data_IF_764111266186
#
_entry.id   IF_764111266186
#
_cell.length_a   1.000
_cell.length_b   1.000
_cell.length_c   1.000
_cell.angle_alpha   90.00
_cell.angle_beta   90.00
_cell.angle_gamma   90.00
#
_symmetry.space_group_name_H-M   'P 1'
#
loop_
_entity.id
_entity.type
_entity.pdbx_description
1 polymer ?
#
# COMPACT_ATOMS: atom_id res chain seq x y z
N UNK A 1 -47.39 -98.82 20.43
CA UNK A 1 -47.27 -97.97 19.47
C UNK A 1 -46.16 -97.41 19.80
N UNK A 2 -44.73 -97.47 19.20
CA UNK A 2 -44.02 -96.52 19.29
C UNK A 2 -43.45 -95.52 18.54
N UNK A 3 -43.46 -94.37 18.98
CA UNK A 3 -43.22 -93.16 17.79
C UNK A 3 -41.50 -93.33 17.25
N UNK A 4 -41.60 -93.93 16.20
CA UNK A 4 -40.11 -93.61 15.44
C UNK A 4 -40.07 -92.37 15.26
N UNK A 5 -38.56 -91.88 15.88
CA UNK A 5 -37.72 -90.44 15.40
C UNK A 5 -37.33 -90.63 14.50
N UNK A 6 -37.08 -89.91 13.60
CA UNK A 6 -35.89 -89.13 12.49
C UNK A 6 -34.70 -89.41 12.51
N UNK A 7 -34.35 -89.56 13.85
CA UNK A 7 -32.70 -90.40 14.12
C UNK A 7 -32.65 -91.51 13.93
N UNK A 8 -33.96 -92.12 14.24
CA UNK A 8 -33.95 -93.62 14.35
C UNK A 8 -33.67 -94.52 13.34
N UNK A 9 -34.40 -94.00 12.25
CA UNK A 9 -34.87 -94.58 10.93
C UNK A 9 -33.10 -94.16 10.24
N UNK A 10 -32.30 -93.26 10.80
CA UNK A 10 -31.27 -92.70 9.83
C UNK A 10 -29.85 -93.78 10.55
N UNK A 11 -30.23 -94.37 11.48
CA UNK A 11 -29.48 -95.58 12.35
C UNK A 11 -29.42 -96.74 11.87
N UNK A 12 -30.38 -97.23 10.77
CA UNK A 12 -30.55 -98.13 10.37
C UNK A 12 -30.29 -98.50 8.74
N UNK A 13 -29.80 -99.39 8.36
CA UNK A 13 -29.62 -99.94 7.24
C UNK A 13 -30.66 -100.33 5.94
N UNK A 14 -32.05 -100.51 6.96
CA UNK A 14 -33.41 -100.85 6.43
C UNK A 14 -34.28 -99.75 5.05
N UNK A 15 -34.26 -99.85 4.30
CA UNK A 15 -35.12 -99.62 3.17
C UNK A 15 -36.39 -99.07 3.98
N UNK A 16 -36.99 -97.51 4.24
CA UNK A 16 -37.93 -96.83 4.59
C UNK A 16 -38.96 -97.85 4.09
N UNK A 17 -40.22 -98.15 5.19
CA UNK A 17 -41.34 -98.55 4.79
C UNK A 17 -42.39 -96.84 4.00
N UNK A 18 -43.54 -97.31 4.14
CA UNK A 18 -44.92 -96.09 3.50
C UNK A 18 -44.71 -95.05 4.83
N UNK A 19 -44.84 -96.10 5.72
CA UNK A 19 -45.51 -95.32 7.15
C UNK A 19 -43.97 -94.16 7.40
N UNK A 20 -42.55 -94.84 7.59
CA UNK A 20 -41.23 -94.37 8.11
C UNK A 20 -41.23 -92.87 7.23
N UNK A 21 -41.86 -92.90 5.82
CA UNK A 21 -41.92 -91.85 4.19
C UNK A 21 -42.87 -91.33 4.97
N UNK A 22 -44.16 -91.62 5.64
CA UNK A 22 -45.21 -90.32 5.54
C UNK A 22 -44.52 -89.39 7.00
N UNK A 23 -43.98 -90.05 8.17
CA UNK A 23 -43.47 -89.81 9.29
C UNK A 23 -42.73 -88.54 9.09
N UNK A 24 -41.52 -88.91 8.07
CA UNK A 24 -40.36 -87.98 7.83
C UNK A 24 -41.16 -87.00 6.72
N UNK A 25 -42.07 -86.93 5.65
CA UNK A 25 -42.36 -85.73 5.29
C UNK A 25 -43.47 -85.08 5.74
N UNK A 26 -43.62 -85.71 7.20
CA UNK A 26 -44.82 -84.68 8.39
C UNK A 26 -43.43 -83.64 8.99
N UNK A 27 -42.36 -84.28 9.44
CA UNK A 27 -41.52 -83.79 10.41
C UNK A 27 -40.82 -82.82 9.08
N UNK A 28 -40.38 -82.86 7.83
CA UNK A 28 -40.27 -82.20 7.28
C UNK A 28 -40.84 -80.66 7.02
N UNK A 29 -42.24 -80.93 6.84
CA UNK A 29 -42.76 -79.83 6.36
C UNK A 29 -43.21 -78.84 7.60
N UNK A 30 -43.15 -79.49 8.97
CA UNK A 30 -43.17 -78.85 9.88
C UNK A 30 -41.87 -78.24 9.99
N UNK A 31 -40.85 -78.72 10.06
CA UNK A 31 -39.10 -77.67 9.88
C UNK A 31 -39.13 -76.93 8.89
N UNK A 32 -40.09 -76.99 7.98
CA UNK A 32 -39.62 -75.93 6.33
C UNK A 32 -40.52 -75.11 7.12
N UNK A 33 -41.95 -74.96 7.48
CA UNK A 33 -42.74 -74.16 8.27
C UNK A 33 -41.71 -73.50 9.62
N UNK A 34 -41.21 -74.00 10.18
CA UNK A 34 -40.59 -73.21 11.25
C UNK A 34 -39.45 -72.48 11.09
N UNK A 35 -38.85 -72.55 9.45
CA UNK A 35 -37.41 -72.37 9.12
C UNK A 35 -38.10 -70.76 8.50
N UNK A 36 -39.39 -70.81 7.73
CA UNK A 36 -39.96 -69.97 7.11
C UNK A 36 -40.32 -68.94 7.92
N UNK A 37 -41.00 -69.51 9.21
CA UNK A 37 -40.94 -68.36 11.12
C UNK A 37 -40.03 -67.58 10.88
N UNK A 38 -38.48 -68.31 10.89
CA UNK A 38 -37.43 -67.79 11.44
C UNK A 38 -36.77 -66.52 10.87
N UNK A 39 -37.40 -67.52 9.20
CA UNK A 39 -36.41 -66.33 8.21
C UNK A 39 -37.41 -64.89 7.79
N UNK A 40 -38.84 -65.24 7.98
CA UNK A 40 -39.25 -63.70 8.34
C UNK A 40 -39.50 -63.39 9.28
N UNK A 41 -39.03 -63.08 10.92
CA UNK A 41 -38.69 -62.67 12.13
C UNK A 41 -37.29 -62.21 11.47
N UNK A 42 -36.35 -62.98 11.19
CA UNK A 42 -34.89 -62.03 10.94
C UNK A 42 -34.99 -61.39 10.16
N UNK A 43 -35.92 -61.21 8.39
CA UNK A 43 -35.70 -60.03 7.29
C UNK A 43 -36.94 -58.96 8.54
N UNK A 44 -37.73 -59.26 9.30
CA UNK A 44 -38.09 -58.01 10.10
C UNK A 44 -36.81 -57.19 10.86
N UNK A 45 -36.36 -58.15 11.85
CA UNK A 45 -35.57 -57.82 12.57
C UNK A 45 -34.62 -56.74 12.06
N UNK A 46 -33.89 -57.34 10.69
CA UNK A 46 -32.86 -56.96 9.83
C UNK A 46 -33.75 -55.53 9.48
N UNK A 47 -35.12 -55.38 8.80
CA UNK A 47 -35.75 -53.99 8.96
C UNK A 47 -35.51 -53.13 10.13
N UNK A 48 -36.09 -53.46 11.21
CA UNK A 48 -36.05 -53.02 12.19
C UNK A 48 -34.46 -52.29 12.23
N UNK A 49 -33.68 -53.25 12.77
CA UNK A 49 -32.14 -52.56 12.68
C UNK A 49 -31.80 -51.03 11.65
N UNK A 50 -32.27 -52.12 10.55
CA UNK A 50 -32.04 -50.86 9.39
C UNK A 50 -32.88 -49.22 10.22
N UNK A 51 -33.92 -49.46 9.95
CA UNK A 51 -34.40 -47.85 10.76
C UNK A 51 -33.90 -47.06 11.87
N UNK A 52 -34.10 -48.34 12.60
CA UNK A 52 -33.06 -47.88 14.09
C UNK A 52 -31.48 -47.06 13.92
N UNK A 53 -30.74 -47.36 13.14
CA UNK A 53 -29.60 -47.25 12.83
C UNK A 53 -29.74 -45.90 11.68
N UNK A 54 -30.82 -45.61 10.80
CA UNK A 54 -31.09 -44.75 10.29
C UNK A 54 -30.91 -43.33 11.16
N UNK A 55 -31.62 -43.75 12.34
CA UNK A 55 -32.42 -42.51 13.21
C UNK A 55 -31.71 -42.49 14.43
N UNK A 56 -30.43 -43.41 14.60
CA UNK A 56 -29.54 -43.21 15.41
C UNK A 56 -28.30 -41.98 14.51
N UNK A 57 -27.99 -42.51 13.31
CA UNK A 57 -27.08 -41.42 12.03
C UNK A 57 -27.73 -40.09 12.62
N UNK A 58 -28.95 -40.04 12.07
CA UNK A 58 -29.69 -38.74 12.26
C UNK A 58 -29.46 -37.90 13.85
N UNK A 59 -29.47 -38.11 14.49
CA UNK A 59 -29.63 -38.06 15.80
C UNK A 59 -27.89 -37.61 16.34
N UNK A 60 -27.49 -38.15 15.91
CA UNK A 60 -25.99 -38.27 16.00
C UNK A 60 -25.47 -36.78 14.95
N UNK A 61 -25.98 -36.67 13.99
CA UNK A 61 -25.52 -35.88 12.95
C UNK A 61 -26.01 -33.97 13.79
N UNK A 62 -27.45 -34.16 13.86
CA UNK A 62 -28.42 -33.02 14.82
C UNK A 62 -27.46 -32.89 15.84
N UNK A 63 -26.70 -34.09 16.74
CA UNK A 63 -26.07 -33.43 17.84
C UNK A 63 -24.74 -32.80 17.31
N UNK A 64 -24.38 -33.20 16.38
CA UNK A 64 -22.96 -32.45 15.83
C UNK A 64 -23.40 -30.64 15.52
N UNK A 65 -24.44 -30.72 15.09
CA UNK A 65 -24.64 -29.50 14.27
C UNK A 65 -25.30 -29.01 15.25
N UNK A 66 -25.68 -29.36 16.42
CA UNK A 66 -26.30 -28.17 17.64
C UNK A 66 -25.20 -27.76 18.03
N UNK A 67 -23.87 -28.85 18.72
CA UNK A 67 -22.75 -28.40 19.47
C UNK A 67 -21.86 -27.65 18.27
N UNK A 68 -21.68 -27.86 17.36
CA UNK A 68 -21.34 -26.89 16.15
C UNK A 68 -21.68 -25.20 16.14
N UNK A 69 -23.30 -25.52 16.45
CA UNK A 69 -24.14 -24.20 16.81
C UNK A 69 -23.52 -23.35 18.15
N UNK A 70 -23.70 -23.88 19.39
CA UNK A 70 -22.90 -23.63 20.89
C UNK A 70 -21.73 -23.62 20.57
N UNK A 71 -20.66 -23.96 19.73
CA UNK A 71 -19.30 -24.04 19.90
C UNK A 71 -19.19 -22.61 18.70
N UNK A 72 -20.24 -21.49 18.22
CA UNK A 72 -19.58 -21.29 16.79
C UNK A 72 -19.11 -19.86 17.25
N UNK A 73 -17.96 -20.28 17.45
CA UNK A 73 -17.37 -19.24 17.68
C UNK A 73 -17.40 -17.74 18.55
N UNK A 74 -16.71 -17.35 19.51
CA UNK A 74 -16.84 -16.15 20.47
C UNK A 74 -17.34 -14.75 19.35
N UNK A 75 -16.39 -14.77 18.29
CA UNK A 75 -16.46 -13.70 17.63
C UNK A 75 -18.22 -13.67 16.90
N UNK A 76 -18.98 -14.19 17.08
CA UNK A 76 -20.25 -14.78 16.21
C UNK A 76 -21.11 -13.72 17.69
N UNK A 77 -20.66 -13.46 18.87
CA UNK A 77 -21.22 -13.00 19.92
C UNK A 77 -20.90 -11.62 20.18
N UNK A 78 -19.85 -10.99 19.08
CA UNK A 78 -19.57 -9.73 19.39
C UNK A 78 -20.22 -8.62 19.22
N UNK A 79 -20.79 -7.55 19.29
CA UNK A 79 -21.47 -6.69 18.76
C UNK A 79 -20.26 -6.17 17.63
N UNK A 80 -21.03 -5.59 16.68
CA UNK A 80 -20.22 -4.79 15.34
C UNK A 80 -19.34 -3.66 15.25
N UNK A 81 -19.45 -3.30 16.83
CA UNK A 81 -18.74 -2.00 17.04
C UNK A 81 -16.91 -2.69 17.78
N UNK A 82 -17.34 -3.93 18.70
CA UNK A 82 -16.31 -4.45 18.93
C UNK A 82 -15.38 -4.94 18.01
N UNK A 83 -16.44 -6.28 16.97
CA UNK A 83 -15.85 -6.58 15.67
C UNK A 83 -14.73 -5.63 15.13
N UNK A 84 -15.48 -4.48 14.68
CA UNK A 84 -14.86 -3.73 14.33
C UNK A 84 -13.43 -2.71 14.70
N UNK A 85 -13.67 -2.66 16.23
CA UNK A 85 -12.24 -1.80 16.57
C UNK A 85 -11.09 -3.68 16.64
N UNK A 86 -11.79 -4.68 16.40
CA UNK A 86 -10.87 -5.75 16.24
C UNK A 86 -9.97 -5.62 14.72
N UNK A 87 -11.00 -5.36 13.83
CA UNK A 87 -10.68 -5.33 12.43
C UNK A 87 -9.84 -4.12 12.55
N UNK A 88 -9.83 -2.85 13.37
CA UNK A 88 -8.62 -1.98 12.87
C UNK A 88 -7.44 -1.95 13.67
N UNK A 89 -7.91 -2.79 15.11
CA UNK A 89 -6.17 -3.25 15.33
C UNK A 89 -5.55 -4.25 14.51
N UNK A 90 -6.72 -5.19 13.89
CA UNK A 90 -5.61 -6.55 12.98
C UNK A 90 -5.24 -5.23 11.62
N UNK A 91 -5.74 -4.34 11.12
CA UNK A 91 -5.18 -3.10 10.00
C UNK A 91 -4.27 -2.40 10.21
N UNK A 92 -3.63 -2.34 11.60
CA UNK A 92 -2.98 -0.92 12.06
C UNK A 92 -1.47 -1.46 11.87
N UNK A 93 -1.32 -2.60 12.13
CA UNK A 93 0.35 -2.97 11.78
C UNK A 93 0.72 -3.55 9.99
N UNK A 94 -0.56 -3.01 9.27
CA UNK A 94 0.02 -2.68 7.95
C UNK A 94 0.63 -1.56 7.45
N UNK A 95 1.69 -1.36 7.41
CA UNK A 95 2.61 0.08 6.80
C UNK A 95 2.32 0.13 5.42
N UNK A 96 1.46 1.61 5.46
CA UNK A 96 1.05 1.78 3.61
C UNK A 96 1.92 1.61 2.54
N UNK A 97 3.63 1.57 3.03
CA UNK A 97 4.05 1.40 2.04
C UNK A 97 5.10 0.19 1.99
N UNK A 98 4.93 -1.08 2.46
CA UNK A 98 5.71 -2.17 2.34
C UNK A 98 5.43 -2.72 0.70
N UNK A 99 6.54 -2.38 0.47
CA UNK A 99 7.17 -1.94 -1.28
C UNK A 99 6.05 -2.51 -2.41
N UNK A 100 5.08 -3.28 -1.78
CA UNK A 100 3.82 -3.73 -3.15
C UNK A 100 2.62 -2.66 -2.75
N UNK A 101 2.45 -2.46 -1.21
CA UNK A 101 1.24 -2.32 -1.15
C UNK A 101 0.09 -3.17 -1.03
N UNK A 102 0.89 -4.30 -1.41
CA UNK A 102 0.04 -5.53 -1.24
C UNK A 102 -0.42 -5.70 -0.34
N UNK A 103 0.24 -6.46 0.89
CA UNK A 103 0.19 -6.71 1.74
C UNK A 103 -0.82 -5.91 2.77
N UNK A 104 -0.50 -4.57 2.78
CA UNK A 104 -1.42 -3.46 2.96
C UNK A 104 -2.76 -3.56 2.51
N UNK A 105 -3.40 -3.99 1.24
CA UNK A 105 -5.06 -3.88 0.63
C UNK A 105 -5.07 -5.44 0.88
N UNK A 106 -4.59 -6.22 0.94
CA UNK A 106 -4.61 -7.84 1.09
C UNK A 106 -5.39 -7.98 2.61
N UNK A 107 -4.69 -7.51 3.59
CA UNK A 107 -5.12 -7.16 5.18
C UNK A 107 -6.50 -6.42 5.15
N UNK A 108 -6.89 -5.61 4.77
CA UNK A 108 -8.30 -5.47 4.60
C UNK A 108 -9.09 -6.09 3.73
N UNK A 109 -8.98 -6.40 2.60
CA UNK A 109 -10.06 -7.04 1.45
C UNK A 109 -10.53 -8.14 2.27
N UNK A 110 -9.44 -8.95 3.09
CA UNK A 110 -9.45 -10.25 3.50
C UNK A 110 -10.58 -10.61 4.51
N UNK A 111 -10.92 -9.25 5.13
CA UNK A 111 -11.93 -9.02 6.33
C UNK A 111 -13.75 -9.33 5.21
N UNK A 112 -13.55 -8.83 3.91
CA UNK A 112 -14.25 -8.93 2.99
C UNK A 112 -14.85 -10.39 2.64
N UNK A 113 -13.77 -11.29 2.80
CA UNK A 113 -14.20 -13.06 2.43
C UNK A 113 -14.23 -14.06 3.12
N UNK A 114 -14.57 -13.44 4.61
CA UNK A 114 -14.30 -14.44 5.70
C UNK A 114 -16.18 -15.12 5.48
N UNK A 115 -17.06 -14.03 5.99
CA UNK A 115 -18.46 -14.04 5.89
C UNK A 115 -19.22 -12.86 5.68
N UNK A 116 -20.22 -12.98 5.79
CA UNK A 116 -21.58 -11.89 5.37
C UNK A 116 -21.24 -11.16 6.50
N UNK A 117 -21.25 -11.41 7.71
CA UNK A 117 -21.32 -9.75 8.91
C UNK A 117 -20.14 -9.39 8.88
N UNK A 118 -19.10 -10.59 8.57
CA UNK A 118 -17.83 -8.93 8.70
C UNK A 118 -17.36 -8.25 7.72
N UNK A 119 -18.02 -8.78 6.47
CA UNK A 119 -18.50 -7.82 5.45
C UNK A 119 -19.02 -6.89 5.20
N UNK A 120 -20.36 -6.64 6.16
CA UNK A 120 -21.62 -6.13 6.65
C UNK A 120 -20.37 -4.72 7.52
N UNK A 121 -20.05 -5.40 8.42
CA UNK A 121 -19.50 -4.89 9.91
C UNK A 121 -17.84 -3.96 9.38
N UNK A 122 -17.09 -4.44 8.42
CA UNK A 122 -15.86 -3.85 7.66
C UNK A 122 -16.12 -2.53 6.66
N UNK A 123 -17.57 -2.82 5.76
CA UNK A 123 -17.79 -2.09 5.19
C UNK A 123 -18.64 -0.85 5.77
N UNK A 124 -19.42 -0.66 6.93
CA UNK A 124 -19.82 -0.12 8.07
C UNK A 124 -18.94 0.71 8.97
N UNK A 125 -17.51 0.31 8.55
CA UNK A 125 -16.83 0.72 9.17
C UNK A 125 -16.00 1.81 8.60
N UNK A 126 -16.53 3.10 8.76
CA UNK A 126 -15.09 3.32 7.43
C UNK A 126 -13.65 4.18 8.32
N UNK A 127 -13.63 3.76 8.95
CA UNK A 127 -12.18 4.38 9.90
C UNK A 127 -11.40 2.91 9.24
N UNK A 128 -11.63 1.68 8.99
CA UNK A 128 -11.04 0.88 8.21
C UNK A 128 -9.96 1.45 6.93
N UNK A 129 -10.94 2.35 6.44
CA UNK A 129 -10.71 2.47 4.63
C UNK A 129 -10.19 3.87 4.66
N UNK A 130 -9.49 4.20 5.80
CA UNK A 130 -8.83 5.59 5.79
C UNK A 130 -7.84 5.86 5.21
N UNK A 131 -7.19 5.11 5.42
CA UNK A 131 -5.83 4.67 4.03
C UNK A 131 -5.52 4.18 3.33
N UNK A 132 -5.06 4.12 2.44
CA UNK A 132 -5.01 3.71 0.72
C UNK A 132 -3.62 3.88 0.07
N UNK A 133 -3.81 2.32 -0.48
CA UNK A 133 -2.46 2.44 -1.58
C UNK A 133 -2.92 1.92 -2.59
N UNK A 134 -2.24 2.58 -3.62
CA UNK A 134 -2.45 2.04 -4.97
C UNK A 134 -0.86 2.02 -5.67
N UNK A 135 -0.48 0.89 -5.85
CA UNK A 135 0.75 0.72 -6.95
C UNK A 135 0.13 1.19 -8.23
N UNK A 136 0.97 1.17 -9.41
CA UNK A 136 0.73 1.32 -11.10
C UNK A 136 1.91 1.42 -11.95
N UNK A 137 2.73 0.63 -11.40
CA UNK A 137 4.07 0.24 -11.93
C UNK A 137 4.46 -0.76 -12.22
N UNK A 138 3.88 -1.70 -12.12
CA UNK A 138 3.82 -3.61 -12.44
C UNK A 138 2.39 -4.11 -13.13
N UNK A 139 1.22 -3.48 -12.78
CA UNK A 139 -0.12 -3.90 -13.34
C UNK A 139 -0.38 -4.24 -14.79
N UNK A 140 -0.39 -5.56 -15.13
CA UNK A 140 -1.10 -6.00 -16.52
C UNK A 140 -2.08 -4.82 -16.86
N UNK A 141 -2.24 -4.64 -17.92
CA UNK A 141 -3.50 -4.02 -18.25
C UNK A 141 -5.28 -4.96 -17.94
N UNK A 142 -4.90 -6.07 -18.26
CA UNK A 142 -6.16 -7.01 -17.83
C UNK A 142 -6.89 -6.58 -16.15
N UNK A 143 -7.91 -6.57 -15.93
CA UNK A 143 -8.50 -6.07 -14.94
C UNK A 143 -8.67 -4.77 -14.28
N UNK A 144 -8.12 -4.02 -15.51
CA UNK A 144 -8.01 -2.42 -15.10
C UNK A 144 -9.48 -1.80 -14.50
N UNK A 145 -10.47 -2.11 -15.27
CA UNK A 145 -11.59 -1.70 -14.86
C UNK A 145 -12.15 -2.48 -13.51
N UNK A 146 -11.55 -3.40 -13.06
CA UNK A 146 -12.05 -3.92 -11.86
C UNK A 146 -11.13 -3.41 -10.43
N UNK A 147 -10.13 -2.92 -10.82
CA UNK A 147 -9.10 -1.96 -9.90
C UNK A 147 -9.46 -0.97 -9.86
N UNK A 148 -10.21 -0.45 -10.49
CA UNK A 148 -10.59 0.99 -10.18
C UNK A 148 -11.89 1.27 -9.69
N UNK A 149 -12.46 -0.35 -9.90
CA UNK A 149 -14.23 -0.16 -9.43
C UNK A 149 -13.59 -0.37 -8.13
N UNK A 150 -12.64 -1.29 -7.54
CA UNK A 150 -12.75 -1.42 -6.33
C UNK A 150 -11.57 -0.52 -5.52
N UNK A 151 -10.73 0.90 -6.16
CA UNK A 151 -10.29 1.88 -5.80
C UNK A 151 -11.58 2.81 -5.15
N UNK A 152 -12.68 3.44 -6.20
CA UNK A 152 -13.45 3.91 -6.04
C UNK A 152 -14.68 3.39 -5.20
N UNK A 153 -14.81 1.76 -4.90
CA UNK A 153 -15.61 1.30 -3.75
C UNK A 153 -14.84 1.55 -2.39
N UNK A 154 -13.08 1.70 -2.08
CA UNK A 154 -12.23 1.79 -1.03
C UNK A 154 -12.46 3.26 -0.50
N UNK A 155 -12.59 4.46 -2.01
CA UNK A 155 -12.78 5.65 -1.38
C UNK A 155 -14.13 5.81 -0.79
N UNK A 156 -15.01 5.30 -1.29
CA UNK A 156 -16.63 5.76 -0.70
C UNK A 156 -16.80 4.82 0.87
N UNK A 157 -16.17 4.07 1.13
CA UNK A 157 -16.06 3.35 2.16
C UNK A 157 -15.64 3.98 3.27
N UNK A 158 -14.99 5.14 3.24
CA UNK A 158 -13.87 5.74 3.73
C UNK A 158 -14.93 7.16 4.07
N UNK A 159 -15.90 6.95 4.02
CA UNK A 159 -16.80 8.73 4.04
C UNK A 159 -16.55 9.83 3.79
N UNK A 160 -16.91 10.33 4.86
CA UNK A 160 -16.34 11.63 5.12
C UNK A 160 -14.53 12.26 5.79
N UNK A 161 -14.40 10.47 5.99
CA UNK A 161 -13.12 10.97 7.17
C UNK A 161 -11.63 11.37 6.57
N UNK A 162 -10.82 11.70 7.11
CA UNK A 162 -9.66 12.43 6.65
C UNK A 162 -9.37 11.40 5.49
N UNK A 163 -8.04 11.17 4.92
CA UNK A 163 -7.44 9.93 3.77
C UNK A 163 -6.18 10.52 4.51
N UNK A 164 -5.50 8.86 3.99
CA UNK A 164 -3.80 8.82 3.86
C UNK A 164 -3.72 7.60 2.47
N UNK A 165 -3.30 8.51 1.63
CA UNK A 165 -3.15 8.35 0.54
C UNK A 165 -1.48 7.94 0.26
N UNK A 166 -1.24 6.97 -0.03
CA UNK A 166 0.08 6.50 -1.03
C UNK A 166 -0.01 5.99 -2.33
N UNK A 167 1.00 6.45 -3.14
CA UNK A 167 1.06 6.06 -4.93
C UNK A 167 2.42 5.23 -5.30
N UNK A 168 2.54 4.85 -6.28
CA UNK A 168 3.24 4.86 -6.99
C UNK A 168 3.07 4.65 -8.54
N UNK A 169 3.52 5.48 -8.96
CA UNK A 169 3.40 5.61 -10.79
C UNK A 169 4.27 5.50 -11.44
N UNK A 170 4.38 5.00 -12.51
CA UNK A 170 5.39 4.36 -12.96
C UNK A 170 5.00 4.19 -14.60
N UNK A 171 6.13 4.57 -15.91
CA UNK A 171 5.37 4.85 -17.18
C UNK A 171 5.75 3.49 -18.08
N UNK A 172 6.87 2.87 -17.77
CA UNK A 172 7.29 1.67 -18.29
C UNK A 172 6.38 0.92 -18.87
N UNK A 173 5.01 1.26 -18.69
CA UNK A 173 4.33 -0.04 -19.63
C UNK A 173 3.04 1.06 -20.04
N UNK A 174 2.38 0.20 -21.24
CA UNK A 174 1.21 0.97 -21.84
C UNK A 174 -0.50 0.39 -21.07
N UNK A 175 -0.54 1.28 -19.94
CA UNK A 175 -2.11 1.35 -19.07
C UNK A 175 -2.35 2.86 -18.93
N UNK A 176 -2.29 4.14 -20.05
CA UNK A 176 -2.17 5.38 -19.83
C UNK A 176 -3.77 5.62 -19.38
N UNK A 177 -4.61 5.07 -20.05
CA UNK A 177 -6.17 5.25 -19.87
C UNK A 177 -6.36 5.23 -17.82
N UNK A 178 -6.03 3.73 -17.69
CA UNK A 178 -6.15 3.31 -16.03
C UNK A 178 -5.58 4.26 -15.70
N UNK A 179 -4.33 4.37 -15.65
CA UNK A 179 -3.34 5.71 -14.54
C UNK A 179 -3.84 7.22 -14.72
N UNK A 180 -4.77 7.64 -15.52
CA UNK A 180 -4.93 9.20 -15.65
C UNK A 180 -6.49 8.91 -14.66
N UNK A 181 -7.53 7.82 -14.90
CA UNK A 181 -8.42 7.29 -14.21
C UNK A 181 -8.19 7.10 -12.56
N UNK A 182 -6.51 6.50 -12.35
CA UNK A 182 -6.91 6.44 -11.20
C UNK A 182 -5.95 7.53 -10.47
N UNK A 183 -4.87 8.08 -10.99
CA UNK A 183 -4.89 9.71 -10.64
C UNK A 183 -5.41 10.76 -10.41
N UNK A 184 -6.65 10.50 -11.24
CA UNK A 184 -8.08 11.73 -11.37
C UNK A 184 -8.49 11.33 -9.86
N UNK A 185 -8.87 9.74 -9.74
CA UNK A 185 -9.46 10.05 -8.44
C UNK A 185 -8.92 9.61 -7.00
N UNK A 186 -7.74 9.69 -7.21
CA UNK A 186 -6.77 10.05 -5.97
C UNK A 186 -7.04 11.37 -5.84
N UNK A 187 -6.46 12.31 -6.65
CA UNK A 187 -6.13 13.70 -6.54
C UNK A 187 -7.61 14.64 -6.36
N UNK A 188 -9.33 13.85 -6.48
CA UNK A 188 -10.18 14.15 -6.50
C UNK A 188 -10.40 14.09 -5.10
N UNK A 189 -9.42 13.46 -4.23
CA UNK A 189 -9.75 13.12 -2.81
C UNK A 189 -8.86 13.81 -2.16
N UNK A 190 -8.07 14.79 -2.49
CA UNK A 190 -7.05 16.29 -1.45
C UNK A 190 -7.99 16.95 -0.98
N UNK A 191 -9.18 17.37 -1.09
CA UNK A 191 -9.94 18.33 -0.64
C UNK A 191 -9.95 17.33 1.08
N UNK A 192 -9.58 16.97 1.34
CA UNK A 192 -9.91 16.13 2.55
C UNK A 192 -8.63 15.24 2.72
N UNK A 193 -7.65 15.08 2.55
CA UNK A 193 -6.68 14.51 2.38
C UNK A 193 -5.93 14.81 3.14
N UNK A 194 -5.02 14.11 4.46
CA UNK A 194 -3.89 14.90 5.55
C UNK A 194 -2.70 14.18 5.14
N UNK A 195 -2.45 13.36 4.94
CA UNK A 195 -1.47 12.43 4.44
C UNK A 195 -1.26 12.13 2.86
N UNK A 196 -0.47 12.73 2.00
CA UNK A 196 -0.21 12.30 0.62
C UNK A 196 1.36 12.07 0.60
N UNK A 197 1.38 10.50 -0.05
CA UNK A 197 2.60 10.35 -0.25
C UNK A 197 2.86 9.57 -1.66
N UNK A 198 4.19 9.89 -2.72
CA UNK A 198 3.43 9.60 -4.02
C UNK A 198 4.93 9.35 -4.44
N UNK A 199 5.45 8.47 -5.26
CA UNK A 199 6.63 8.42 -5.89
C UNK A 199 5.72 8.22 -7.75
N UNK A 200 6.51 9.10 -8.85
CA UNK A 200 6.49 9.16 -9.74
C UNK A 200 7.82 8.95 -10.93
N UNK A 201 7.97 7.69 -11.03
CA UNK A 201 8.39 7.05 -12.37
C UNK A 201 7.98 7.75 -13.50
N UNK A 202 8.33 9.50 -14.30
CA UNK A 202 8.05 9.81 -15.72
C UNK A 202 9.08 8.86 -16.80
N UNK A 203 8.47 9.32 -17.91
CA UNK A 203 9.08 8.54 -19.09
C UNK A 203 10.07 9.90 -19.35
N UNK A 204 11.85 9.17 -19.88
CA UNK A 204 12.50 10.19 -20.52
C UNK A 204 12.34 11.04 -21.28
N UNK A 205 11.49 10.65 -22.52
CA UNK A 205 10.68 11.02 -23.64
C UNK A 205 9.18 10.81 -23.97
N UNK A 206 8.03 11.41 -23.59
CA UNK A 206 7.06 11.61 -23.97
C UNK A 206 5.74 12.12 -23.07
N UNK A 207 4.94 12.39 -23.59
CA UNK A 207 3.15 12.93 -23.35
C UNK A 207 3.16 12.10 -22.31
N UNK A 208 3.14 11.66 -20.71
CA UNK A 208 2.98 11.11 -19.74
C UNK A 208 1.93 11.22 -19.88
N UNK A 209 1.28 10.11 -19.34
CA UNK A 209 -0.56 10.06 -19.22
C UNK A 209 -0.67 10.65 -18.02
N UNK A 210 -0.24 10.45 -17.01
CA UNK A 210 0.33 11.77 -15.67
C UNK A 210 0.49 12.98 -15.92
N UNK A 211 1.15 13.44 -16.81
CA UNK A 211 1.60 14.72 -17.37
C UNK A 211 -0.08 15.19 -17.90
N UNK A 212 -0.41 14.79 -18.68
CA UNK A 212 -1.62 15.10 -18.96
C UNK A 212 -3.12 15.43 -18.04
N UNK A 213 -2.95 14.56 -17.20
CA UNK A 213 -3.99 14.68 -15.75
C UNK A 213 -3.01 15.64 -14.97
N UNK A 214 -2.24 16.08 -14.78
CA UNK A 214 -1.40 17.17 -13.71
C UNK A 214 -1.72 18.70 -14.76
N UNK A 215 -1.72 18.35 -15.88
CA UNK A 215 -1.77 19.77 -16.51
C UNK A 215 -3.45 20.40 -16.41
N UNK A 216 -4.16 19.25 -15.94
CA UNK A 216 -5.50 20.21 -15.50
C UNK A 216 -5.23 20.54 -14.35
N UNK A 217 -6.30 21.01 -13.42
CA UNK A 217 -6.99 22.02 -12.83
C UNK A 217 -6.33 20.83 -11.28
N UNK A 218 -5.20 21.12 -10.17
CA UNK A 218 -5.27 20.43 -9.19
C UNK A 218 -6.00 20.92 -7.91
N UNK A 219 -7.32 20.05 -7.41
CA UNK A 219 -8.28 20.37 -6.36
C UNK A 219 -7.04 20.76 -5.14
N UNK A 220 -7.82 21.83 -4.75
CA UNK A 220 -7.49 22.05 -3.22
C UNK A 220 -7.00 21.40 -2.16
N UNK A 221 -6.30 21.69 -1.91
CA UNK A 221 -5.81 20.45 -0.34
C UNK A 221 -5.81 21.14 0.88
N UNK A 222 -6.56 21.73 1.74
CA UNK A 222 -6.68 22.35 2.90
C UNK A 222 -6.24 21.51 4.06
N UNK A 223 -6.25 20.47 4.04
CA UNK A 223 -6.40 19.39 5.49
C UNK A 223 -4.90 18.78 5.19
N UNK A 224 -4.04 18.94 4.14
CA UNK A 224 -3.00 18.05 3.82
C UNK A 224 -1.72 18.60 4.92
N UNK A 225 -1.19 17.87 5.91
CA UNK A 225 -0.20 17.98 7.08
C UNK A 225 0.86 17.47 6.44
N UNK A 226 1.01 16.39 5.58
CA UNK A 226 2.24 15.54 5.44
C UNK A 226 2.37 15.17 3.59
N UNK A 227 3.35 15.66 2.96
CA UNK A 227 3.96 15.41 1.75
C UNK A 227 4.78 14.77 1.39
N UNK A 228 5.15 13.39 0.75
CA UNK A 228 6.45 12.76 0.27
C UNK A 228 6.19 12.51 -0.87
N UNK A 229 6.72 13.22 -2.39
CA UNK A 229 6.56 13.47 -3.06
C UNK A 229 8.12 13.25 -4.03
N UNK A 230 8.64 11.95 -4.39
CA UNK A 230 9.99 11.25 -5.16
C UNK A 230 9.14 11.61 -7.02
N UNK A 231 10.11 12.51 -7.64
CA UNK A 231 9.90 12.40 -9.11
C UNK A 231 10.96 11.71 -10.11
N UNK A 232 10.84 11.00 -10.85
CA UNK A 232 12.21 11.04 -11.85
C UNK A 232 11.58 10.75 -13.31
N UNK A 233 12.84 11.19 -13.84
CA UNK A 233 13.42 12.27 -13.97
C UNK A 233 13.02 13.55 -13.23
N UNK A 234 13.71 14.35 -12.22
CA UNK A 234 13.55 15.80 -12.26
C UNK A 234 13.83 16.97 -13.35
N UNK A 235 12.71 17.20 -14.45
CA UNK A 235 12.74 18.13 -15.35
C UNK A 235 12.02 19.45 -15.14
N UNK A 236 11.50 20.16 -16.20
CA UNK A 236 11.02 21.20 -16.04
C UNK A 236 9.37 21.44 -15.61
N UNK A 237 8.87 20.15 -16.52
CA UNK A 237 7.82 19.82 -17.04
C UNK A 237 6.87 19.61 -15.07
N UNK A 238 7.86 18.83 -14.82
CA UNK A 238 7.55 18.13 -12.68
C UNK A 238 8.08 19.10 -11.99
N UNK A 239 9.06 20.18 -12.29
CA UNK A 239 8.88 21.22 -11.73
C UNK A 239 7.70 22.35 -11.22
N UNK A 240 7.34 22.61 -12.85
CA UNK A 240 5.91 23.11 -13.26
C UNK A 240 4.54 22.63 -12.18
N UNK A 241 4.01 21.52 -12.27
CA UNK A 241 2.84 20.91 -11.37
C UNK A 241 3.63 20.83 -10.04
N UNK A 242 4.77 20.35 -9.56
CA UNK A 242 5.10 20.78 -8.17
C UNK A 242 4.87 21.76 -7.53
N UNK A 243 5.05 23.27 -8.26
CA UNK A 243 4.79 24.86 -8.07
C UNK A 243 2.91 24.75 -7.64
N UNK A 244 2.30 24.18 -9.24
CA UNK A 244 1.26 24.41 -9.12
C UNK A 244 0.32 23.73 -7.58
N UNK A 245 0.78 22.59 -7.11
CA UNK A 245 0.25 21.74 -5.76
C UNK A 245 0.48 22.22 -4.67
N UNK A 246 2.23 22.87 -4.74
CA UNK A 246 2.39 23.66 -3.34
C UNK A 246 1.45 24.96 -3.38
N UNK A 247 0.86 25.84 -4.27
CA UNK A 247 0.57 26.36 -4.15
C UNK A 247 -1.00 26.17 -3.06
N UNK A 248 -1.24 25.14 -3.41
CA UNK A 248 -2.71 24.30 -2.97
C UNK A 248 -2.85 24.10 -1.34
N UNK A 249 -1.82 23.87 -0.79
CA UNK A 249 -1.31 23.29 0.62
C UNK A 249 -1.19 23.64 1.58
N UNK A 250 -1.93 25.12 1.80
CA UNK A 250 -1.58 25.99 3.26
C UNK A 250 -0.84 25.19 4.57
N UNK A 251 -1.83 24.12 5.09
CA UNK A 251 -1.62 23.72 6.21
C UNK A 251 -0.45 22.82 6.09
N UNK A 252 1.03 22.46 5.16
CA UNK A 252 1.61 21.68 5.41
C UNK A 252 2.42 21.72 6.67
N UNK A 253 2.98 20.99 7.44
CA UNK A 253 3.92 20.46 8.52
C UNK A 253 5.12 19.91 8.25
N UNK A 254 5.17 18.66 6.89
CA UNK A 254 5.89 17.08 7.25
C UNK A 254 6.14 17.47 5.50
N UNK A 255 7.09 17.86 5.30
CA UNK A 255 7.69 17.59 3.71
C UNK A 255 8.80 16.72 3.45
N UNK A 256 8.36 16.05 2.57
CA UNK A 256 9.99 15.01 2.12
C UNK A 256 9.74 14.67 0.72
N UNK A 257 10.82 15.33 -0.04
CA UNK A 257 10.89 15.56 -2.09
C UNK A 257 12.41 15.70 -1.64
N UNK A 258 12.49 14.79 -3.29
CA UNK A 258 13.34 14.70 -4.03
C UNK A 258 14.60 15.69 -4.47
N UNK A 259 13.17 16.69 -4.75
CA UNK A 259 14.04 18.14 -5.40
C UNK A 259 13.39 19.16 -5.04
N UNK A 260 13.87 20.42 -4.13
CA UNK A 260 14.10 21.54 -3.39
C UNK A 260 12.99 22.67 -5.11
N UNK A 261 13.31 22.11 -6.08
CA UNK A 261 12.82 23.01 -7.33
C UNK A 261 11.51 23.70 -7.03
N UNK A 262 11.02 25.06 -7.32
CA UNK A 262 9.70 25.37 -6.88
C UNK A 262 9.50 25.82 -5.37
N UNK A 263 10.78 25.40 -4.51
CA UNK A 263 10.12 25.74 -3.02
C UNK A 263 9.93 27.01 -2.52
N UNK A 264 9.97 28.19 -3.56
CA UNK A 264 9.38 29.77 -3.26
C UNK A 264 7.64 29.56 -3.25
N UNK A 265 6.84 28.52 -3.79
CA UNK A 265 5.42 28.35 -3.88
C UNK A 265 4.82 27.74 -2.28
N UNK A 266 6.15 26.93 -1.37
CA UNK A 266 5.48 26.56 -0.46
C UNK A 266 5.23 27.19 1.08
N UNK A 267 4.15 26.64 1.70
CA UNK A 267 4.39 27.16 3.14
C UNK A 267 4.97 27.65 4.01
N UNK A 268 6.73 27.73 3.46
CA UNK A 268 7.32 27.42 4.44
C UNK A 268 7.43 27.48 5.83
N UNK A 269 6.78 28.28 6.16
CA UNK A 269 6.59 29.27 7.75
C UNK A 269 5.97 28.21 9.24
N UNK A 270 5.37 27.69 8.90
CA UNK A 270 4.89 26.53 9.83
C UNK A 270 5.23 25.06 9.55
N UNK A 271 6.48 24.70 8.85
CA UNK A 271 6.97 23.38 8.27
C UNK A 271 7.93 22.95 9.75
N UNK A 272 7.89 22.08 10.20
CA UNK A 272 8.21 21.03 11.29
C UNK A 272 9.07 20.48 11.08
N UNK A 273 9.26 19.40 9.70
CA UNK A 273 9.85 18.77 10.03
C UNK A 273 10.03 18.65 7.82
N UNK A 274 11.45 19.16 7.27
CA UNK A 274 12.14 18.89 6.41
C UNK A 274 12.75 18.06 5.64
N UNK A 275 12.25 17.16 4.40
CA UNK A 275 13.72 16.26 4.28
C UNK A 275 13.93 16.39 2.63
N UNK A 276 14.99 16.53 2.15
CA UNK A 276 14.88 16.87 0.79
C UNK A 276 16.11 15.71 0.43
N UNK A 277 16.25 14.95 -0.39
CA UNK A 277 17.10 14.22 -1.33
C UNK A 277 18.05 15.46 -1.82
N UNK A 278 17.94 16.44 -2.90
CA UNK A 278 19.13 17.23 -3.46
C UNK A 278 18.06 18.56 -3.38
N UNK A 279 19.10 19.81 -3.16
CA UNK A 279 18.48 20.80 -2.72
C UNK A 279 20.12 22.11 -3.12
N UNK A 280 19.61 23.30 -4.39
CA UNK A 280 20.91 24.45 -4.55
C UNK A 280 20.53 24.96 -3.20
N UNK A 281 21.71 25.17 -3.21
CA UNK A 281 22.32 26.14 -1.74
C UNK A 281 21.24 27.54 -1.31
N UNK A 282 20.88 27.92 -2.92
CA UNK A 282 19.76 29.21 -2.80
C UNK A 282 18.74 28.91 -1.87
N UNK A 283 17.73 27.72 -2.53
CA UNK A 283 16.36 27.03 -2.12
C UNK A 283 16.77 26.87 -0.58
N UNK A 284 17.79 26.34 0.01
CA UNK A 284 18.25 25.74 1.19
C UNK A 284 18.18 26.96 2.71
N UNK A 285 18.80 28.17 1.91
CA UNK A 285 18.68 29.46 2.90
C UNK A 285 17.08 29.78 2.91
N UNK A 286 16.52 29.87 1.45
CA UNK A 286 15.01 30.20 1.18
C UNK A 286 14.43 29.42 2.57
N UNK A 287 14.42 28.09 2.69
CA UNK A 287 13.85 27.35 3.64
C UNK A 287 14.10 27.78 5.36
N UNK A 288 15.57 28.01 5.73
CA UNK A 288 15.87 28.36 7.12
C UNK A 288 15.65 29.74 7.16
N UNK A 289 15.67 30.58 6.35
CA UNK A 289 14.86 32.23 6.58
C UNK A 289 13.82 32.06 6.96
N UNK A 290 12.95 31.42 5.83
CA UNK A 290 11.58 31.51 6.31
C UNK A 290 10.86 30.28 7.22
N UNK A 291 11.23 29.38 7.99
CA UNK A 291 10.53 28.60 8.69
C UNK A 291 10.49 28.82 9.77
N UNK A 292 9.69 29.22 10.52
CA UNK A 292 9.80 29.85 11.98
C UNK A 292 9.43 28.42 13.04
N UNK A 293 8.98 27.37 12.80
CA UNK A 293 8.77 26.36 13.64
C UNK A 293 9.70 25.26 13.22
N UNK A 294 10.83 25.22 12.18
CA UNK A 294 11.47 23.62 11.95
C UNK A 294 12.18 23.47 12.99
N UNK A 295 11.67 22.20 13.50
CA UNK A 295 12.56 21.04 13.85
C UNK A 295 13.63 20.00 13.50
N UNK A 296 13.54 19.61 12.26
CA UNK A 296 14.16 18.87 11.63
C UNK A 296 14.34 18.86 10.64
N UNK A 297 15.16 19.28 9.72
CA UNK A 297 16.14 19.24 8.82
C UNK A 297 17.01 18.55 8.06
N UNK A 298 17.18 17.30 7.11
CA UNK A 298 17.36 16.33 6.54
C UNK A 298 17.70 16.76 5.41
N UNK A 299 19.10 16.84 4.45
CA UNK A 299 19.04 17.06 2.88
C UNK A 299 20.61 15.86 2.92
N UNK A 300 20.06 14.79 2.02
CA UNK A 300 20.93 13.96 1.30
C UNK A 300 22.25 14.89 0.38
N UNK A 301 21.80 15.30 -0.64
CA UNK A 301 22.68 15.96 -1.44
C UNK A 301 22.54 17.54 -1.45
N UNK A 302 23.58 18.44 -1.46
CA UNK A 302 23.69 20.06 -1.52
C UNK A 302 24.11 19.93 -2.96
N UNK A 303 23.77 20.45 -4.21
CA UNK A 303 24.60 21.55 -5.04
C UNK A 303 24.78 22.48 -4.86
N UNK A 304 26.20 22.63 -5.11
CA UNK A 304 26.80 24.22 -5.01
C UNK A 304 26.81 24.54 -6.50
N UNK A 305 27.03 24.41 -7.81
CA UNK A 305 26.96 24.75 -8.62
C UNK A 305 26.57 25.77 -9.30
N UNK A 306 25.30 26.41 -8.61
CA UNK A 306 24.24 27.30 -8.23
C UNK A 306 24.36 28.14 -7.76
N UNK A 307 25.33 28.80 -6.75
CA UNK A 307 25.69 29.59 -5.89
C UNK A 307 25.33 31.39 -6.79
N UNK A 308 24.35 31.45 -6.04
CA UNK A 308 23.84 33.19 -6.78
C UNK A 308 25.04 33.83 -5.67
N UNK A 309 25.68 34.84 -6.67
CA UNK A 309 26.34 35.74 -5.83
C UNK A 309 25.68 36.74 -5.62
N UNK A 310 24.93 36.43 -4.51
CA UNK A 310 23.49 37.96 -4.09
C UNK A 310 23.60 37.26 -2.27
N UNK A 311 24.25 36.65 -1.79
CA UNK A 311 23.88 35.70 -0.28
C UNK A 311 25.02 36.14 0.65
N UNK A 312 24.67 37.96 0.99
CA UNK A 312 25.09 38.24 1.97
C UNK A 312 23.98 37.72 3.12
N UNK A 313 24.14 36.74 3.92
CA UNK A 313 23.40 35.82 4.96
C UNK A 313 24.01 35.60 6.13
N UNK A 314 23.30 37.03 7.16
CA UNK A 314 23.21 37.00 8.23
C UNK A 314 23.73 35.98 9.29
N UNK A 315 24.85 35.88 9.84
CA UNK A 315 25.27 34.75 10.81
C UNK A 315 24.40 33.84 11.87
N UNK A 316 23.42 35.12 12.34
CA UNK A 316 22.31 34.93 13.13
C UNK A 316 21.42 34.05 12.64
N UNK A 317 21.28 33.69 10.91
CA UNK A 317 20.42 32.17 10.37
C UNK A 317 20.92 30.80 10.77
N UNK A 318 22.19 30.87 11.37
CA UNK A 318 22.87 29.84 11.80
C UNK A 318 22.51 29.56 13.47
N UNK A 319 22.30 30.42 13.75
CA UNK A 319 22.43 29.58 15.55
C UNK A 319 20.99 28.97 15.28
N UNK A 320 19.89 28.99 14.65
CA UNK A 320 18.83 28.36 14.87
C UNK A 320 18.57 26.93 14.13
N UNK A 321 19.68 26.80 13.93
CA UNK A 321 19.55 25.20 12.89
C UNK A 321 20.24 24.17 14.05
N UNK A 322 19.24 23.62 15.08
CA UNK A 322 19.92 23.11 16.20
C UNK A 322 20.24 21.25 15.86
N UNK A 323 19.36 21.14 14.36
CA UNK A 323 19.28 19.61 14.02
C UNK A 323 19.26 19.36 12.68
N UNK A 324 20.37 19.88 11.56
CA UNK A 324 20.64 19.44 10.30
C UNK A 324 21.30 18.68 9.90
N UNK A 325 20.97 17.36 9.44
CA UNK A 325 21.63 16.04 9.18
C UNK A 325 22.03 16.54 7.22
N UNK A 326 23.11 16.42 7.18
CA UNK A 326 23.77 16.46 6.11
C UNK A 326 24.18 14.97 5.46
N UNK A 327 24.54 14.45 4.24
CA UNK A 327 24.52 12.98 3.96
C UNK A 327 26.02 13.10 2.69
N UNK A 328 25.65 14.31 1.99
CA UNK A 328 26.78 14.37 0.48
C UNK A 328 26.25 16.21 0.27
N UNK A 329 27.90 16.49 -0.37
CA UNK A 329 27.80 17.52 -0.89
C UNK A 329 28.47 17.12 -2.79
N UNK A 330 27.81 18.13 -3.87
CA UNK A 330 28.37 17.71 -4.85
C UNK A 330 28.99 19.40 -5.36
N UNK A 331 30.35 19.15 -6.38
CA UNK A 331 30.78 20.41 -6.60
C UNK A 331 32.26 20.23 -6.70
N UNK A 332 32.63 19.79 -7.97
CA UNK A 332 34.44 19.58 -7.92
C UNK A 332 35.18 20.36 -7.52
N UNK A 333 34.83 21.77 -7.73
CA UNK A 333 36.12 22.62 -6.94
C UNK A 333 36.28 22.80 -5.44
N UNK A 334 35.20 22.87 -5.01
CA UNK A 334 34.98 22.92 -3.83
C UNK A 334 34.61 22.06 -2.34
N UNK A 335 34.29 20.70 -3.32
CA UNK A 335 33.95 19.50 -2.30
C UNK A 335 35.05 19.19 -1.02
N UNK A 336 36.17 19.70 -1.80
CA UNK A 336 37.39 19.44 -0.60
C UNK A 336 37.24 19.99 1.06
N UNK A 337 37.24 20.86 1.01
CA UNK A 337 36.71 22.10 1.79
C UNK A 337 35.54 21.55 2.64
N UNK A 338 34.41 21.14 2.22
CA UNK A 338 33.21 20.94 3.07
C UNK A 338 33.62 19.50 3.09
N UNK A 339 34.36 18.83 2.60
CA UNK A 339 34.10 17.59 3.17
C UNK A 339 35.15 17.03 4.64
N UNK A 340 36.02 18.15 4.46
CA UNK A 340 36.54 18.33 6.17
C UNK A 340 35.94 18.48 7.47
N UNK A 341 35.04 19.77 6.75
CA UNK A 341 33.75 19.92 8.01
C UNK A 341 32.97 19.08 8.64
N UNK A 342 32.73 17.71 7.97
CA UNK A 342 32.04 16.59 8.23
C UNK A 342 31.71 16.15 9.24
N UNK A 343 33.06 16.40 10.29
CA UNK A 343 33.49 15.76 11.29
C UNK A 343 33.12 16.08 12.94
N UNK A 344 32.10 17.34 13.43
CA UNK A 344 32.24 17.88 14.61
C UNK A 344 31.46 19.31 13.89
N UNK A 345 30.25 19.74 14.58
CA UNK A 345 29.64 20.98 14.64
C UNK A 345 29.34 22.01 13.26
N UNK A 346 28.03 21.72 13.00
CA UNK A 346 27.19 22.88 11.78
C UNK A 346 28.13 23.87 11.72
N UNK A 347 28.48 25.19 12.69
CA UNK A 347 29.49 25.64 12.76
C UNK A 347 30.49 25.92 11.60
N UNK A 348 30.83 24.94 11.78
CA UNK A 348 32.42 24.74 10.77
C UNK A 348 31.77 24.32 9.26
N UNK A 349 30.36 23.76 9.20
CA UNK A 349 30.07 23.26 7.91
C UNK A 349 29.54 24.70 7.13
N UNK A 350 28.80 25.70 8.11
CA UNK A 350 28.53 27.25 7.69
C UNK A 350 29.91 28.28 7.85
N UNK A 351 30.64 27.71 8.28
CA UNK A 351 32.02 28.65 8.19
C UNK A 351 32.91 28.22 7.03
N UNK A 352 32.80 26.56 6.49
CA UNK A 352 33.47 26.64 5.59
C UNK A 352 32.59 26.83 4.36
N UNK A 353 31.47 27.21 4.12
CA UNK A 353 30.54 27.91 3.07
C UNK A 353 30.89 29.36 3.53
N UNK A 354 30.60 29.84 4.48
CA UNK A 354 30.86 31.40 4.43
C UNK A 354 32.27 31.30 3.74
N UNK A 355 33.36 30.62 4.22
CA UNK A 355 34.89 30.99 3.23
C UNK A 355 34.80 30.75 1.94
N UNK A 356 33.65 29.98 1.58
CA UNK A 356 33.61 29.49 0.03
C UNK A 356 32.42 30.75 -0.62
N UNK A 357 31.66 31.04 -0.23
CA UNK A 357 30.97 32.02 -0.55
C UNK A 357 32.49 33.80 -0.71
N UNK A 358 33.01 34.20 0.15
CA UNK A 358 34.24 35.07 0.04
C UNK A 358 34.96 34.39 -1.10
N UNK A 359 35.23 33.24 -1.25
CA UNK A 359 36.24 33.33 -2.54
C UNK A 359 35.45 33.37 -3.35
N UNK A 360 34.49 32.38 -3.59
CA UNK A 360 33.99 32.84 -4.84
C UNK A 360 33.52 34.18 -5.50
N UNK A 361 33.21 35.18 -4.05
CA UNK A 361 33.35 36.57 -4.57
C UNK A 361 34.67 37.20 -4.97
N UNK A 362 35.54 37.05 -4.35
CA UNK A 362 37.12 36.86 -4.33
C UNK A 362 37.24 36.57 -6.27
N UNK A 363 36.99 35.59 -5.70
CA UNK A 363 37.57 35.12 -7.46
C UNK A 363 36.12 35.58 -8.46
N UNK A 364 35.48 36.12 -8.30
CA UNK A 364 34.52 36.85 -9.37
C UNK A 364 34.77 38.07 -9.32
N UNK A 365 35.07 38.64 -8.33
CA UNK A 365 36.00 40.00 -8.80
C UNK A 365 37.38 40.56 -9.00
N UNK A 366 38.40 39.36 -9.29
CA UNK A 366 39.38 39.20 -9.54
C UNK A 366 39.19 39.04 -11.39
N UNK A 367 38.08 38.43 -11.57
CA UNK A 367 38.14 37.72 -13.57
C UNK A 367 36.62 39.21 -13.91
N UNK A 368 36.21 40.49 -12.99
CA UNK A 368 35.90 41.43 -13.23
C UNK A 368 37.13 42.75 -13.26
N UNK A 369 38.36 42.45 -12.46
CA UNK A 369 39.32 43.08 -12.32
C UNK A 369 39.67 42.94 -13.47
N UNK A 370 40.16 41.54 -14.12
CA UNK A 370 41.02 41.25 -15.31
C UNK A 370 40.09 41.33 -16.67
N UNK A 371 38.84 42.02 -16.53
CA UNK A 371 37.38 42.15 -18.20
C UNK A 371 37.77 43.66 -17.42
N UNK A 372 38.09 44.17 -16.79
CA UNK A 372 38.20 46.13 -16.59
C UNK A 372 40.05 46.35 -16.83
N UNK A 373 40.71 45.32 -16.23
CA UNK A 373 42.16 46.06 -16.97
C UNK A 373 42.38 45.63 -18.09
N UNK A 374 41.78 44.79 -18.99
CA UNK A 374 42.40 44.10 -20.79
C UNK A 374 41.28 45.03 -21.59
N UNK A 375 40.41 46.29 -20.71
CA UNK A 375 40.24 47.23 -21.57
C UNK A 375 40.80 48.58 -22.26
N UNK A 376 42.19 47.73 -22.92
CA UNK A 376 42.48 48.70 -24.16
C UNK A 376 43.05 48.03 -24.93
N UNK A 377 42.74 48.72 -26.29
CA UNK A 377 43.64 48.53 -28.10
C UNK A 377 43.07 46.84 -28.39
N UNK A 378 41.76 46.84 -29.23
CA UNK A 378 41.93 46.30 -30.72
C UNK A 378 42.39 47.39 -31.45
N UNK A 379 43.09 47.10 -32.95
CA UNK A 379 42.79 47.99 -34.01
C UNK A 379 42.03 48.13 -34.81
N UNK A 380 41.96 48.73 -35.81
CA UNK A 380 41.02 48.81 -36.92
C UNK A 380 41.46 47.74 -37.90
N UNK A 381 40.66 47.17 -38.61
CA UNK A 381 40.74 46.40 -39.91
C UNK A 381 38.87 46.31 -40.35
N UNK A 382 39.04 47.42 -41.39
CA UNK A 382 39.08 47.38 -43.05
C UNK A 382 37.77 46.02 -43.02
N UNK A 383 36.97 46.70 -43.97
CA UNK A 383 35.80 46.01 -44.79
C UNK A 383 36.48 45.24 -45.71
N UNK A 384 35.63 44.52 -46.35
CA UNK A 384 35.57 44.09 -47.52
C UNK A 384 33.97 44.19 -47.92
N UNK A 385 33.53 44.90 -48.71
CA UNK A 385 32.53 44.88 -49.63
C UNK A 385 32.49 43.63 -50.95
N UNK A 386 31.87 43.12 -51.60
CA UNK A 386 31.36 42.93 -52.99
C UNK A 386 30.31 41.89 -52.40
N UNK A 387 28.77 41.97 -52.49
CA UNK A 387 27.95 42.27 -53.80
C UNK A 387 28.27 41.37 -54.70
N UNK A 388 27.42 39.96 -54.61
CA UNK A 388 25.93 40.18 -55.61
C UNK A 388 24.78 39.21 -55.28
#
# INVERSE_FOLDING_TARGET
MSLISVPDILGTNHAPNQHDCDVVKKSLSEQEQLLEQVRTQKADLEQQLLVVTQRETQIVKSIADHRTLLQASPIRSLPAELLGEIFLAHCADSDLYDSSGATFRKSRLRLLWVCTRWRDVALSTPRIWVALSVDCAYYPTEGAGSRLSVLKRWVSSSGRLPLNIGFLFSEYRNAADYKINVFNTIFAQLHRCKSFRGRINFAVHGTDSVQRAIDQEIPDAPMLESLTLSSYPIDEPTIGWRRKLYSKIPRLRHLDIDSAEGIVSLPVKDMITVKLERVALSDLFYIVENATVLEELKVEEVDLDHVSRHSQHDSRLLDRLFRIHFQRTTGAQYASDLIMARSRCLHAFFQAISVLLDQIDHQGSRRRQTWVSSGRTSPRSVAPSFAR
#
